data_IF_478044287099
#
_entry.id   IF_478044287099
#
_cell.length_a   1.000
_cell.length_b   1.000
_cell.length_c   1.000
_cell.angle_alpha   90.00
_cell.angle_beta   90.00
_cell.angle_gamma   90.00
#
_symmetry.space_group_name_H-M   'P 1'
#
loop_
_entity.id
_entity.type
_entity.pdbx_description
1 polymer ?
#
# COMPACT_ATOMS: atom_id res chain seq x y z
N UNK A 1 18.97 -32.94 4.76
CA UNK A 1 19.32 -31.99 3.93
C UNK A 1 18.47 -31.36 3.08
N UNK A 2 17.85 -30.03 3.64
CA UNK A 2 16.57 -29.53 2.86
C UNK A 2 17.04 -29.06 1.67
N UNK A 3 16.40 -29.10 0.73
CA UNK A 3 16.80 -28.30 -0.67
C UNK A 3 16.61 -27.09 -0.32
N UNK A 4 17.51 -26.23 -0.13
CA UNK A 4 16.73 -25.23 -0.50
C UNK A 4 16.32 -24.45 -1.86
N UNK A 5 15.67 -24.36 -2.30
CA UNK A 5 14.97 -24.48 -3.05
C UNK A 5 15.37 -22.88 -3.22
N UNK A 6 16.42 -22.85 -4.27
CA UNK A 6 16.97 -21.44 -5.08
C UNK A 6 15.26 -20.83 -5.59
N UNK A 7 15.82 -19.60 -4.75
CA UNK A 7 14.86 -18.36 -5.12
C UNK A 7 14.98 -18.33 -6.55
N UNK A 8 14.22 -18.37 -7.26
CA UNK A 8 14.54 -18.08 -9.21
C UNK A 8 13.93 -15.98 -8.92
N UNK A 9 14.82 -15.55 -9.72
CA UNK A 9 14.32 -13.85 -9.98
C UNK A 9 13.17 -13.68 -10.70
N UNK A 10 12.12 -14.99 -11.23
CA UNK A 10 11.14 -14.85 -11.15
C UNK A 10 10.03 -15.41 -9.98
N UNK A 11 10.46 -15.90 -9.44
CA UNK A 11 9.19 -15.82 -8.01
C UNK A 11 9.51 -14.79 -7.18
N UNK A 12 10.88 -14.15 -7.14
CA UNK A 12 11.11 -12.78 -5.85
C UNK A 12 10.22 -11.81 -6.83
N UNK A 13 10.13 -11.81 -8.35
CA UNK A 13 9.49 -10.70 -9.16
C UNK A 13 7.83 -10.84 -8.80
N UNK A 14 7.90 -11.83 -8.84
CA UNK A 14 6.27 -12.11 -8.76
C UNK A 14 5.90 -12.03 -6.83
N UNK A 15 6.82 -12.00 -5.95
CA UNK A 15 6.66 -11.98 -4.52
C UNK A 15 6.63 -10.25 -4.75
N UNK A 16 7.31 -9.50 -4.94
CA UNK A 16 6.98 -8.21 -5.00
C UNK A 16 6.13 -7.27 -5.36
N UNK A 17 5.74 -7.93 -6.68
CA UNK A 17 5.02 -7.82 -7.58
C UNK A 17 3.28 -7.50 -6.63
N UNK A 18 3.43 -8.97 -6.23
CA UNK A 18 2.06 -9.05 -5.47
C UNK A 18 1.70 -8.21 -3.93
N UNK A 19 2.94 -7.99 -3.40
CA UNK A 19 3.17 -7.09 -1.73
C UNK A 19 2.52 -5.62 -2.85
N UNK A 20 3.32 -5.29 -3.85
CA UNK A 20 2.83 -4.23 -4.28
C UNK A 20 1.74 -3.77 -4.54
N UNK A 21 1.05 -4.54 -5.45
CA UNK A 21 -0.48 -4.55 -5.95
C UNK A 21 -1.19 -4.69 -4.14
N UNK A 22 -0.83 -5.64 -3.71
CA UNK A 22 -1.59 -5.75 -2.13
C UNK A 22 -1.58 -4.57 -1.38
N UNK A 23 -0.60 -4.02 -1.35
CA UNK A 23 -0.36 -2.55 -0.76
C UNK A 23 -1.04 -1.38 -1.55
N UNK A 24 -1.69 -1.21 -2.94
CA UNK A 24 -1.96 -0.38 -3.87
C UNK A 24 -3.41 -0.40 -3.71
N UNK A 25 -3.96 -1.72 -3.58
CA UNK A 25 -5.25 -2.00 -3.24
C UNK A 25 -5.95 -1.49 -1.87
N UNK A 26 -4.65 -1.76 -0.75
CA UNK A 26 -5.24 -1.55 0.12
C UNK A 26 -5.19 -0.19 0.36
N UNK A 27 -4.40 0.55 -0.30
CA UNK A 27 -4.77 1.93 0.09
C UNK A 27 -5.78 2.72 -0.73
N UNK A 28 -6.24 2.31 -1.75
CA UNK A 28 -7.40 2.38 -2.71
C UNK A 28 -8.38 2.38 -1.77
N UNK A 29 -8.38 1.44 -1.36
CA UNK A 29 -9.65 1.05 0.06
C UNK A 29 -9.53 1.83 1.10
N UNK A 30 -8.45 2.50 1.67
CA UNK A 30 -8.64 3.61 2.79
C UNK A 30 -8.73 4.67 2.25
N UNK A 31 -8.22 4.69 0.94
CA UNK A 31 -9.22 6.72 0.41
C UNK A 31 -10.51 6.30 0.15
N UNK A 32 -10.77 5.08 -0.33
CA UNK A 32 -12.55 4.96 -0.86
C UNK A 32 -13.57 5.40 0.75
N UNK A 33 -12.58 4.98 1.53
CA UNK A 33 -13.46 5.02 3.15
C UNK A 33 -13.85 5.74 3.76
N UNK A 34 -12.29 7.22 3.25
CA UNK A 34 -11.82 8.25 3.62
C UNK A 34 -12.95 9.43 2.79
N UNK A 35 -13.17 9.10 1.43
CA UNK A 35 -14.41 9.89 0.62
C UNK A 35 -15.58 9.69 0.90
N UNK A 36 -16.23 8.12 1.63
CA UNK A 36 -17.16 7.78 1.85
C UNK A 36 -17.84 8.62 2.74
N UNK A 37 -17.10 8.72 4.02
CA UNK A 37 -17.22 9.27 5.32
C UNK A 37 -17.06 10.94 4.90
N UNK A 38 -16.29 11.66 3.91
CA UNK A 38 -16.63 13.10 3.44
C UNK A 38 -17.75 13.04 3.02
N UNK A 39 -18.32 12.59 2.27
CA UNK A 39 -19.42 12.80 1.60
C UNK A 39 -20.54 12.29 2.48
N UNK A 40 -20.94 11.71 3.44
CA UNK A 40 -21.50 11.02 4.07
C UNK A 40 -22.08 12.25 4.86
N UNK A 41 -20.68 12.93 5.48
CA UNK A 41 -20.48 14.16 6.40
C UNK A 41 -20.94 15.56 5.87
N UNK A 42 -20.52 15.97 4.58
CA UNK A 42 -20.74 16.79 4.31
C UNK A 42 -21.77 17.06 2.98
N UNK A 43 -21.84 16.27 2.29
CA UNK A 43 -23.21 15.77 1.19
C UNK A 43 -24.27 14.88 1.93
N UNK A 44 -25.16 14.86 2.69
CA UNK A 44 -25.60 13.69 3.90
C UNK A 44 -26.46 13.73 2.47
N UNK A 45 -27.65 13.99 1.68
CA UNK A 45 -28.55 13.82 0.40
C UNK A 45 -28.06 13.26 -0.66
N UNK A 46 -26.58 13.24 -1.11
CA UNK A 46 -25.86 12.85 -2.49
C UNK A 46 -26.12 11.53 -2.91
N UNK A 47 -27.15 10.56 -2.08
CA UNK A 47 -27.05 9.15 -1.98
C UNK A 47 -26.78 8.17 -3.25
N UNK A 48 -26.55 8.67 -4.59
CA UNK A 48 -26.36 8.47 -5.45
C UNK A 48 -24.24 8.26 -5.61
N UNK A 49 -23.97 9.16 -4.78
CA UNK A 49 -22.35 9.45 -4.41
C UNK A 49 -21.82 8.51 -3.57
N UNK A 50 -22.74 8.39 -2.66
CA UNK A 50 -22.48 6.95 -1.19
C UNK A 50 -22.75 6.09 -2.15
N UNK A 51 -23.32 5.50 -2.96
CA UNK A 51 -23.31 4.12 -3.03
C UNK A 51 -22.63 3.50 -4.05
N UNK A 52 -22.10 4.74 -4.93
CA UNK A 52 -20.82 4.42 -5.58
C UNK A 52 -19.78 4.50 -4.79
N UNK A 53 -19.41 5.18 -4.16
CA UNK A 53 -18.37 4.69 -3.35
C UNK A 53 -18.36 3.38 -2.07
N UNK A 54 -19.56 3.47 -1.96
CA UNK A 54 -19.73 2.35 -1.21
C UNK A 54 -19.64 0.62 -1.74
N UNK A 55 -20.35 0.62 -3.26
CA UNK A 55 -20.02 -0.37 -3.88
C UNK A 55 -18.47 -0.01 -3.90
N UNK A 56 -18.11 0.55 -4.39
CA UNK A 56 -16.81 0.31 -4.55
C UNK A 56 -15.79 0.10 -3.64
N UNK A 57 -15.86 0.02 -2.41
CA UNK A 57 -15.79 -0.38 -1.44
C UNK A 57 -15.52 -1.48 -1.17
N UNK A 58 -16.91 -2.08 -1.55
CA UNK A 58 -17.09 -3.37 -1.44
C UNK A 58 -16.37 -4.42 -2.01
N UNK A 59 -15.98 -3.78 -3.49
CA UNK A 59 -15.43 -4.36 -4.50
C UNK A 59 -13.91 -4.18 -4.01
N UNK A 60 -13.09 -3.35 -3.49
CA UNK A 60 -12.17 -3.65 -2.87
C UNK A 60 -11.67 -4.37 -2.18
N UNK A 61 -12.51 -4.49 -0.75
CA UNK A 61 -12.56 -5.46 0.10
C UNK A 61 -12.77 -7.06 -0.55
N UNK A 62 -13.60 -7.45 -1.24
CA UNK A 62 -13.68 -8.94 -2.19
C UNK A 62 -12.57 -9.09 -2.95
N UNK A 63 -11.57 -7.77 -3.68
CA UNK A 63 -10.43 -7.78 -3.67
C UNK A 63 -9.28 -8.06 -2.93
N UNK A 64 -8.75 -7.50 -2.20
CA UNK A 64 -8.09 -7.72 -0.75
C UNK A 64 -8.34 -9.37 -0.18
N UNK A 65 -9.30 -9.56 -0.32
CA UNK A 65 -9.90 -10.98 0.10
C UNK A 65 -9.77 -12.33 -0.90
N UNK A 66 -9.64 -11.81 -1.69
CA UNK A 66 -9.50 -13.13 -2.94
C UNK A 66 -7.86 -13.35 -3.02
N UNK A 67 -7.06 -11.86 -2.83
CA UNK A 67 -5.40 -11.59 -3.19
C UNK A 67 -5.06 -12.53 -2.05
N UNK A 68 -5.13 -12.12 -0.27
CA UNK A 68 -4.94 -12.61 0.94
C UNK A 68 -4.88 -14.14 0.31
N UNK A 69 -5.73 -14.56 0.12
CA UNK A 69 -6.24 -16.33 -0.20
C UNK A 69 -5.15 -16.92 -1.20
N UNK A 70 -4.76 -16.26 -2.48
CA UNK A 70 -4.01 -15.89 -3.35
C UNK A 70 -2.46 -16.35 -3.19
N UNK A 71 -2.24 -15.22 -2.03
CA UNK A 71 -0.48 -14.89 -1.75
C UNK A 71 -0.15 -15.91 -0.96
N UNK A 72 -1.11 -16.12 0.66
CA UNK A 72 -0.96 -17.49 1.10
C UNK A 72 -0.34 -18.30 0.89
N UNK A 73 -0.93 -18.77 -0.71
CA UNK A 73 -0.31 -20.13 -1.12
C UNK A 73 0.88 -19.81 -1.84
N UNK A 74 0.96 -18.37 -2.50
CA UNK A 74 2.24 -18.19 -2.88
C UNK A 74 3.44 -17.98 -2.31
N UNK A 75 3.32 -17.15 -1.00
CA UNK A 75 4.33 -17.05 0.08
C UNK A 75 5.00 -18.38 0.56
N UNK A 76 4.42 -19.81 0.56
CA UNK A 76 5.05 -20.80 0.75
C UNK A 76 6.61 -21.22 -0.27
N UNK A 77 6.28 -20.46 -1.47
CA UNK A 77 7.35 -20.64 -2.55
C UNK A 77 8.85 -19.53 -1.95
N UNK A 78 8.37 -18.38 -1.11
CA UNK A 78 9.55 -17.85 -1.01
C UNK A 78 10.16 -17.90 0.53
N UNK A 79 11.41 -17.74 0.69
CA UNK A 79 12.31 -18.49 1.62
C UNK A 79 12.18 -17.00 2.62
N UNK A 80 12.48 -17.76 4.08
CA UNK A 80 11.70 -16.84 5.37
C UNK A 80 12.86 -15.64 4.96
N UNK A 81 14.06 -15.07 4.66
CA UNK A 81 14.53 -13.86 4.92
C UNK A 81 13.96 -12.90 3.51
N UNK A 82 13.77 -13.80 2.04
CA UNK A 82 12.69 -12.35 1.46
C UNK A 82 11.77 -11.87 2.00
N UNK A 83 11.02 -12.84 2.18
CA UNK A 83 9.56 -13.08 3.68
C UNK A 83 9.87 -11.32 4.32
N UNK A 84 10.73 -11.54 5.43
CA UNK A 84 10.74 -10.72 6.52
C UNK A 84 11.43 -9.70 6.30
N UNK A 85 12.58 -10.14 5.39
CA UNK A 85 13.73 -8.68 5.48
C UNK A 85 13.40 -8.22 4.19
N UNK A 86 12.91 -8.78 3.45
CA UNK A 86 13.26 -8.21 1.70
C UNK A 86 14.32 -8.55 0.91
N UNK A 87 15.32 -9.41 1.75
CA UNK A 87 16.02 -9.54 0.83
C UNK A 87 16.43 -10.53 -0.17
N UNK A 88 16.60 -10.22 -1.21
CA UNK A 88 16.25 -10.58 -2.66
C UNK A 88 17.68 -11.47 -2.85
N UNK A 89 17.78 -12.25 -3.33
CA UNK A 89 18.91 -12.74 -4.45
C UNK A 89 19.26 -12.12 -5.78
N UNK A 90 18.04 -11.15 -6.57
CA UNK A 90 18.43 -10.69 -7.38
C UNK A 90 18.55 -9.19 -6.94
N UNK A 91 19.67 -8.78 -7.84
CA UNK A 91 20.15 -7.52 -7.48
C UNK A 91 19.24 -6.12 -7.89
N UNK A 92 18.53 -6.35 -8.85
CA UNK A 92 17.82 -5.35 -9.16
C UNK A 92 16.59 -5.17 -8.74
N UNK A 93 15.71 -6.76 -8.40
CA UNK A 93 14.67 -6.98 -7.06
C UNK A 93 14.85 -6.15 -6.09
N UNK A 94 15.94 -6.16 -5.50
CA UNK A 94 16.32 -5.94 -4.55
C UNK A 94 16.74 -4.38 -4.70
N UNK A 95 17.19 -3.86 -5.74
CA UNK A 95 17.37 -2.16 -5.73
C UNK A 95 16.09 -1.79 -5.64
N UNK A 96 14.88 -1.89 -6.75
CA UNK A 96 13.89 -1.40 -6.67
C UNK A 96 12.76 -1.83 -5.30
N UNK A 97 13.05 -2.81 -4.31
CA UNK A 97 12.48 -3.12 -3.29
C UNK A 97 13.00 -1.84 -2.29
N UNK A 98 14.35 -1.69 -1.90
CA UNK A 98 14.83 -0.86 -1.34
C UNK A 98 14.53 0.68 -2.03
N UNK A 99 14.63 1.55 -2.95
CA UNK A 99 13.89 2.24 -3.55
C UNK A 99 12.48 2.21 -3.10
N UNK A 100 11.80 1.66 -2.97
CA UNK A 100 10.14 1.59 -2.50
C UNK A 100 10.19 2.25 -1.37
N UNK A 101 11.19 1.14 -0.62
CA UNK A 101 11.17 2.00 0.83
C UNK A 101 11.29 2.93 1.05
N UNK A 102 12.41 3.54 0.54
CA UNK A 102 13.20 4.64 0.31
C UNK A 102 11.73 5.51 0.84
N UNK A 103 10.90 5.78 -0.68
CA UNK A 103 10.22 6.79 -1.17
C UNK A 103 9.26 6.74 0.13
N UNK A 104 8.55 5.76 0.62
CA UNK A 104 7.61 5.27 1.57
C UNK A 104 7.89 6.14 2.68
N UNK A 105 9.19 6.04 3.68
CA UNK A 105 10.11 6.28 4.64
C UNK A 105 9.91 8.03 4.30
N UNK A 106 10.59 8.65 3.55
CA UNK A 106 11.16 9.70 3.13
C UNK A 106 9.18 11.17 2.91
N UNK A 107 8.45 10.24 2.17
CA UNK A 107 6.97 10.52 2.47
C UNK A 107 6.59 10.45 3.70
N UNK A 108 6.19 9.50 4.57
CA UNK A 108 5.99 9.54 5.82
C UNK A 108 6.77 10.31 6.68
N UNK A 109 7.98 10.74 6.81
CA UNK A 109 8.62 11.66 7.82
C UNK A 109 7.88 13.16 7.26
N UNK A 110 8.04 12.74 5.59
CA UNK A 110 7.29 14.60 5.50
C UNK A 110 6.17 14.45 6.06
N UNK A 111 5.19 14.01 5.97
CA UNK A 111 3.46 13.98 6.35
C UNK A 111 4.17 13.91 8.22
N UNK A 112 4.59 13.35 9.04
CA UNK A 112 4.87 13.70 10.22
C UNK A 112 5.39 14.59 10.42
N UNK A 113 6.31 15.38 9.83
CA UNK A 113 6.73 16.56 10.41
C UNK A 113 6.00 17.44 10.25
N UNK A 114 4.89 17.38 8.61
CA UNK A 114 3.98 18.33 8.86
C UNK A 114 2.87 18.25 9.71
N UNK A 115 2.85 17.00 10.33
CA UNK A 115 1.47 16.79 11.40
C UNK A 115 2.18 17.54 12.68
N UNK A 116 3.86 17.20 13.02
CA UNK A 116 4.29 18.07 14.11
C UNK A 116 4.23 19.49 14.16
N UNK A 117 4.19 19.85 12.90
CA UNK A 117 4.26 21.53 12.86
C UNK A 117 3.00 22.49 12.98
N UNK A 118 1.85 21.26 12.81
CA UNK A 118 0.34 21.64 13.18
C UNK A 118 0.50 21.97 14.81
N UNK A 119 1.32 21.55 15.82
CA UNK A 119 1.77 22.18 16.88
C UNK A 119 1.63 23.77 16.89
N UNK A 120 2.03 24.48 16.38
CA UNK A 120 2.98 25.72 15.92
C UNK A 120 1.49 26.56 15.10
N UNK A 121 1.00 25.86 14.03
CA UNK A 121 -0.15 26.17 13.26
C UNK A 121 -1.22 25.36 13.74
N UNK A 122 -2.42 25.65 14.55
CA UNK A 122 -3.12 24.45 15.30
C UNK A 122 -4.66 24.35 14.04
N UNK A 123 -4.72 25.66 13.26
CA UNK A 123 -5.72 25.38 12.26
C UNK A 123 -5.65 24.94 10.98
N UNK A 124 -4.04 24.63 10.54
CA UNK A 124 -4.11 23.64 9.53
C UNK A 124 -4.59 22.22 9.57
N UNK A 125 -4.98 21.56 10.84
CA UNK A 125 -5.17 20.44 10.64
C UNK A 125 -6.22 20.01 11.92
N UNK A 126 -6.99 20.64 12.97
CA UNK A 126 -7.84 21.03 13.85
C UNK A 126 -9.52 20.42 12.99
N UNK A 127 -9.86 20.31 12.17
CA UNK A 127 -10.64 19.52 11.25
C UNK A 127 -10.35 18.11 11.04
N UNK A 128 -9.52 17.74 11.59
CA UNK A 128 -9.27 16.43 10.60
C UNK A 128 -9.45 15.40 12.34
N UNK A 129 -10.10 14.18 12.49
CA UNK A 129 -9.93 13.43 13.56
C UNK A 129 -8.73 12.55 13.78
N UNK A 130 -7.93 11.96 14.38
CA UNK A 130 -7.07 11.21 14.53
C UNK A 130 -7.19 10.07 13.68
N UNK A 131 -8.05 9.36 13.67
CA UNK A 131 -8.42 8.11 12.83
C UNK A 131 -8.32 8.39 11.54
N UNK A 132 -8.57 9.57 11.14
CA UNK A 132 -8.72 10.01 9.39
C UNK A 132 -7.50 10.30 9.59
N UNK A 133 -6.92 10.81 10.00
CA UNK A 133 -5.28 11.33 9.76
C UNK A 133 -4.55 10.14 9.50
N UNK A 134 -4.41 9.21 10.63
CA UNK A 134 -3.79 7.63 10.39
C UNK A 134 -4.09 6.78 9.12
N UNK A 135 -5.65 7.05 8.47
CA UNK A 135 -6.11 6.04 8.14
C UNK A 135 -5.64 6.42 6.50
N UNK A 136 -5.27 7.89 6.29
CA UNK A 136 -4.74 8.78 4.93
C UNK A 136 -3.25 8.62 4.96
N UNK A 137 -2.72 8.69 6.76
CA UNK A 137 -1.00 8.59 6.32
C UNK A 137 -0.88 7.06 5.50
N UNK A 138 -1.84 6.00 6.48
CA UNK A 138 -1.17 4.39 5.49
C UNK A 138 -1.85 4.65 4.12
N UNK A 139 -2.89 5.15 3.85
CA UNK A 139 -2.98 5.40 2.33
C UNK A 139 -1.71 5.82 1.59
N UNK A 140 -1.33 6.44 2.17
CA UNK A 140 -0.30 7.30 1.32
C UNK A 140 1.12 6.24 1.29
N UNK A 141 1.29 5.89 2.76
CA UNK A 141 2.23 4.66 3.01
C UNK A 141 2.19 4.10 1.96
N UNK A 142 1.24 3.35 1.89
CA UNK A 142 1.10 1.81 1.11
C UNK A 142 1.27 2.39 -0.71
N UNK A 143 1.00 3.64 -1.11
CA UNK A 143 1.27 4.02 -2.41
C UNK A 143 2.46 4.02 -2.75
N UNK A 144 2.91 4.80 -2.14
CA UNK A 144 4.17 5.57 -1.89
C UNK A 144 5.08 4.35 -1.91
N UNK A 145 5.00 3.37 -1.29
CA UNK A 145 6.13 1.87 -1.62
C UNK A 145 5.24 1.19 -3.10
N UNK A 146 3.86 0.86 -2.86
CA UNK A 146 3.38 0.33 -4.32
C UNK A 146 4.02 0.93 -5.61
N UNK A 147 3.37 1.86 -6.04
CA UNK A 147 3.83 2.51 -7.22
C UNK A 147 5.14 2.49 -8.06
N UNK A 148 6.30 2.76 -7.18
CA UNK A 148 7.50 2.85 -7.38
C UNK A 148 7.98 1.65 -7.97
N UNK A 149 7.35 0.22 -6.82
CA UNK A 149 7.74 -0.86 -7.38
C UNK A 149 7.02 -1.10 -8.78
N UNK A 150 5.97 -1.15 -8.75
CA UNK A 150 4.71 -1.50 -10.16
C UNK A 150 5.00 -0.63 -11.10
N UNK A 151 5.94 0.40 -11.08
CA UNK A 151 6.42 1.37 -12.52
C UNK A 151 7.68 0.56 -12.96
N UNK A 152 8.45 0.28 -11.68
CA UNK A 152 9.85 0.14 -11.96
C UNK A 152 10.40 -1.73 -12.45
N UNK A 153 9.34 -2.23 -11.67
CA UNK A 153 9.35 -3.67 -12.48
C UNK A 153 8.76 -3.73 -14.11
N UNK A 154 7.41 -2.78 -14.38
CA UNK A 154 7.06 -2.92 -15.68
C UNK A 154 7.90 -2.31 -16.74
N UNK A 155 8.75 -1.66 -16.09
CA UNK A 155 9.82 -0.59 -17.27
C UNK A 155 10.87 -2.21 -17.70
N UNK A 156 11.08 -2.83 -16.80
CA UNK A 156 11.87 -3.85 -16.98
C UNK A 156 11.39 -4.74 -18.17
N UNK A 157 10.35 -5.05 -18.22
CA UNK A 157 9.43 -5.89 -19.13
C UNK A 157 9.48 -5.17 -20.71
N UNK A 158 9.66 -3.69 -20.63
CA UNK A 158 9.43 -3.12 -21.93
C UNK A 158 11.06 -2.72 -22.71
#
# INVERSE_FOLDING_TARGET
MHTETELTPAIEQSFLTRNAVGASVLALFLICDSLYSLIENIFPDATWLKNIFGVFGVILIIALIVRFFKDMKFYKKVNRNTFWYGKFTDEYIGYVSMKAYQYSFNVMAILLLLAYLTHYFPEFLNSIGVHEFVKLNMAVLFLSYGLPILYRLRKEQD
#
